data_IF_791558962686
#
_entry.id   IF_791558962686
#
_cell.length_a   1.000
_cell.length_b   1.000
_cell.length_c   1.000
_cell.angle_alpha   90.00
_cell.angle_beta   90.00
_cell.angle_gamma   90.00
#
_symmetry.space_group_name_H-M   'P 1'
#
loop_
_entity.id
_entity.type
_entity.pdbx_description
1 polymer ?
#
# COMPACT_ATOMS: atom_id res chain seq x y z
N UNK A 1 33.02 -20.28 44.81
CA UNK A 1 32.64 -18.65 43.77
C UNK A 1 31.81 -19.26 42.69
N UNK A 2 30.71 -18.88 42.23
CA UNK A 2 29.58 -19.18 41.17
C UNK A 2 30.65 -19.27 39.95
N UNK A 3 30.28 -20.07 38.50
CA UNK A 3 30.03 -19.95 37.42
C UNK A 3 29.41 -19.52 36.53
N UNK A 4 29.34 -18.61 35.85
CA UNK A 4 27.86 -17.65 35.22
C UNK A 4 27.49 -19.45 33.81
N UNK A 5 26.20 -19.23 34.02
CA UNK A 5 25.46 -19.87 33.04
C UNK A 5 25.09 -18.94 32.01
N UNK A 6 26.29 -19.46 30.93
CA UNK A 6 26.08 -18.93 29.33
C UNK A 6 25.40 -19.74 28.64
N UNK A 7 23.33 -19.19 28.49
CA UNK A 7 23.34 -19.16 27.53
C UNK A 7 22.53 -20.25 26.60
N UNK A 8 21.51 -20.78 26.89
CA UNK A 8 20.95 -21.79 26.23
C UNK A 8 19.66 -20.99 25.21
N UNK A 9 20.12 -21.95 23.88
CA UNK A 9 18.34 -21.52 23.54
C UNK A 9 18.48 -21.05 22.61
N UNK A 10 18.47 -20.51 21.17
CA UNK A 10 17.26 -21.42 20.13
C UNK A 10 16.10 -20.00 19.82
N UNK A 11 15.98 -19.67 18.69
CA UNK A 11 14.71 -19.40 17.98
C UNK A 11 15.24 -19.10 16.37
N UNK A 12 15.48 -20.31 15.10
CA UNK A 12 15.02 -20.08 13.78
C UNK A 12 13.46 -19.09 13.58
N UNK A 13 14.44 -17.95 13.45
CA UNK A 13 13.07 -17.24 12.56
C UNK A 13 13.30 -17.10 10.78
N UNK A 14 13.32 -18.27 10.51
CA UNK A 14 12.82 -18.57 9.03
C UNK A 14 11.23 -17.64 8.94
N UNK A 15 11.30 -16.43 9.15
CA UNK A 15 9.73 -15.90 8.46
C UNK A 15 9.83 -15.02 7.12
N UNK A 16 9.52 -15.79 6.13
CA UNK A 16 9.24 -14.75 4.46
C UNK A 16 9.21 -13.46 4.70
N UNK A 17 9.50 -12.51 4.89
CA UNK A 17 9.35 -11.08 4.42
C UNK A 17 8.28 -10.83 3.46
N UNK A 18 6.95 -11.63 3.02
CA UNK A 18 5.81 -11.13 2.52
C UNK A 18 5.77 -10.13 3.49
N UNK A 19 6.27 -8.70 3.85
CA UNK A 19 5.77 -7.67 4.08
C UNK A 19 4.35 -6.88 4.04
N UNK A 20 3.46 -6.73 4.56
CA UNK A 20 2.21 -6.29 4.32
C UNK A 20 2.39 -5.09 3.36
N UNK A 21 1.24 -5.30 2.36
CA UNK A 21 1.37 -4.31 1.08
C UNK A 21 1.57 -3.00 2.03
N UNK A 22 2.27 -2.73 2.19
CA UNK A 22 2.69 -0.62 3.20
C UNK A 22 2.68 -0.23 1.48
N UNK A 23 2.50 1.11 1.78
CA UNK A 23 2.08 2.09 0.73
C UNK A 23 3.72 2.55 0.13
N UNK A 24 3.70 2.14 -0.75
CA UNK A 24 5.06 3.08 -1.41
C UNK A 24 4.81 4.58 -1.30
N UNK A 25 5.80 5.67 -1.45
CA UNK A 25 5.84 6.82 -1.17
C UNK A 25 6.45 7.35 -2.70
N UNK A 26 5.66 8.57 -3.19
CA UNK A 26 6.50 9.24 -4.36
C UNK A 26 6.18 8.61 -5.79
N UNK A 27 5.17 7.36 -5.60
CA UNK A 27 4.92 6.53 -6.99
C UNK A 27 3.29 6.95 -7.04
N UNK A 28 2.93 6.28 -8.06
CA UNK A 28 1.21 6.25 -8.96
C UNK A 28 1.76 5.31 -9.79
N UNK A 29 0.36 4.69 -9.80
CA UNK A 29 0.07 3.80 -10.67
C UNK A 29 -0.95 3.78 -11.68
N UNK A 30 -0.65 3.12 -12.93
CA UNK A 30 -1.41 3.35 -14.08
C UNK A 30 -1.85 1.94 -14.46
N UNK A 31 -3.03 1.74 -14.52
CA UNK A 31 -4.05 0.46 -15.37
C UNK A 31 -3.08 0.65 -16.28
N UNK A 32 -2.89 -0.64 -17.07
CA UNK A 32 -2.39 -1.12 -18.45
C UNK A 32 -3.89 -1.07 -19.42
N UNK A 33 -4.88 -1.44 -18.46
CA UNK A 33 -6.38 -1.74 -19.19
C UNK A 33 -7.56 -0.69 -18.86
N UNK A 34 -8.24 -0.81 -17.48
CA UNK A 34 -9.37 0.06 -17.25
C UNK A 34 -8.83 -0.05 -15.78
N UNK A 35 -9.77 0.95 -14.84
CA UNK A 35 -9.92 1.00 -13.77
C UNK A 35 -10.76 0.31 -13.13
N UNK A 36 -10.81 -0.18 -11.73
CA UNK A 36 -12.04 -1.05 -11.19
C UNK A 36 -12.62 0.19 -10.35
N UNK A 37 -12.12 1.09 -9.65
CA UNK A 37 -13.03 2.32 -9.19
C UNK A 37 -12.43 3.82 -8.74
N UNK A 38 -12.76 4.57 -8.47
CA UNK A 38 -12.35 5.74 -8.18
C UNK A 38 -12.92 6.27 -7.02
N UNK A 39 -12.78 6.81 -5.85
CA UNK A 39 -12.91 7.31 -4.93
C UNK A 39 -12.00 8.70 -4.43
N UNK A 40 -13.40 9.35 -3.83
CA UNK A 40 -12.87 10.82 -3.79
C UNK A 40 -13.30 11.36 -2.58
N UNK A 41 -13.30 10.31 -1.68
CA UNK A 41 -13.89 10.57 -0.16
C UNK A 41 -12.91 9.75 1.15
N UNK A 42 -12.09 8.83 0.24
CA UNK A 42 -10.75 8.06 0.98
C UNK A 42 -10.19 9.41 1.58
N UNK A 43 -9.93 9.47 2.06
CA UNK A 43 -8.36 10.08 3.01
C UNK A 43 -7.14 9.74 3.51
N UNK A 44 -6.09 9.53 2.62
CA UNK A 44 -4.77 8.66 2.68
C UNK A 44 -4.83 7.34 2.10
N UNK A 45 -3.25 7.04 1.87
CA UNK A 45 -3.03 5.77 2.27
C UNK A 45 -3.85 4.17 2.38
N UNK A 46 -3.57 4.51 3.81
CA UNK A 46 -4.08 3.56 4.27
C UNK A 46 -5.89 3.21 3.76
N UNK A 47 -6.04 4.38 3.91
CA UNK A 47 -7.60 4.10 3.76
C UNK A 47 -8.19 3.63 2.11
N UNK A 48 -7.11 4.17 1.03
CA UNK A 48 -6.95 3.43 -0.52
C UNK A 48 -7.00 1.80 -0.28
N UNK A 49 -5.75 1.46 0.24
CA UNK A 49 -5.14 0.32 0.77
C UNK A 49 -6.21 -0.85 1.19
N UNK A 50 -6.90 0.02 2.56
CA UNK A 50 -7.56 -1.13 2.81
C UNK A 50 -9.43 -1.25 1.95
N UNK A 51 -9.06 0.12 0.85
CA UNK A 51 -10.28 -0.30 0.34
C UNK A 51 -10.06 -0.67 -0.65
N UNK A 52 -8.78 -1.21 -1.78
CA UNK A 52 -8.40 -2.59 -2.55
C UNK A 52 -7.99 -3.60 -2.09
N UNK A 53 -8.14 -3.94 -0.74
CA UNK A 53 -8.02 -5.04 0.21
C UNK A 53 -9.69 -5.98 0.03
N UNK A 54 -10.50 -4.89 0.44
CA UNK A 54 -12.33 -5.60 0.14
C UNK A 54 -13.18 -5.30 -1.49
N UNK A 55 -12.30 -4.75 -2.08
CA UNK A 55 -13.16 -4.48 -3.51
C UNK A 55 -12.16 -5.82 -4.49
N UNK A 56 -13.31 -6.49 -4.76
CA UNK A 56 -13.21 -7.96 -5.46
C UNK A 56 -12.55 -7.51 -6.68
N UNK A 57 -11.35 -8.31 -6.98
CA UNK A 57 -10.49 -8.10 -8.84
C UNK A 57 -9.56 -7.04 -8.52
N UNK A 58 -9.12 -6.55 -7.12
CA UNK A 58 -8.15 -5.16 -6.94
C UNK A 58 -6.91 -6.34 -6.95
N UNK A 59 -5.69 -5.40 -7.46
CA UNK A 59 -4.38 -6.02 -8.19
C UNK A 59 -3.59 -5.14 -7.43
N UNK A 60 -3.65 -3.57 -7.30
CA UNK A 60 -3.19 -2.44 -7.20
C UNK A 60 -4.19 -1.44 -6.84
N UNK A 61 -3.47 -0.52 -6.60
CA UNK A 61 -4.25 0.66 -5.87
C UNK A 61 -2.87 2.16 -5.78
N UNK A 62 -3.21 3.01 -6.33
CA UNK A 62 -2.69 4.27 -5.72
C UNK A 62 -3.78 5.51 -5.13
N UNK A 63 -2.75 6.19 -4.15
CA UNK A 63 -3.56 7.58 -3.83
C UNK A 63 -3.02 9.20 -3.74
N UNK A 64 -3.47 9.79 -4.99
CA UNK A 64 -3.27 11.50 -5.05
C UNK A 64 -3.81 12.50 -4.00
N UNK A 65 -2.93 12.35 -2.87
CA UNK A 65 -3.56 13.92 -2.32
C UNK A 65 -4.24 15.11 -2.82
N UNK A 66 -5.21 15.74 -2.31
CA UNK A 66 -5.24 16.83 -3.27
C UNK A 66 -5.50 18.29 -2.47
N UNK A 67 -4.05 18.70 -2.06
CA UNK A 67 -3.87 19.98 -1.56
C UNK A 67 -4.28 21.49 -1.24
N UNK A 68 -5.18 21.33 -2.58
CA UNK A 68 -6.18 22.71 -3.19
C UNK A 68 -7.73 22.49 -2.36
N UNK A 69 -8.20 21.46 -2.79
CA UNK A 69 -9.60 21.22 -1.73
C UNK A 69 -9.82 20.16 -0.84
N UNK A 70 -8.52 20.41 0.18
CA UNK A 70 -9.35 19.39 0.83
C UNK A 70 -10.29 18.80 1.83
N UNK A 71 -11.14 20.07 1.79
CA UNK A 71 -12.26 19.65 2.58
C UNK A 71 -13.71 18.82 1.45
N UNK A 72 -13.76 19.10 0.38
CA UNK A 72 -14.67 18.43 -0.44
C UNK A 72 -14.21 17.32 -1.35
N UNK A 73 -12.61 17.32 -2.06
CA UNK A 73 -11.74 16.25 -2.76
C UNK A 73 -10.41 16.49 -1.31
N UNK A 74 -10.74 15.65 -0.78
CA UNK A 74 -8.76 15.37 -0.05
C UNK A 74 -8.43 14.74 -0.71
N UNK A 75 -8.22 13.94 -1.78
CA UNK A 75 -7.76 13.47 -2.55
C UNK A 75 -8.11 12.02 -3.88
N UNK A 76 -7.15 11.54 -4.25
CA UNK A 76 -8.38 10.59 -5.33
C UNK A 76 -7.57 8.86 -4.91
N UNK A 77 -8.48 8.21 -4.27
CA UNK A 77 -8.07 6.82 -4.61
C UNK A 77 -8.35 6.42 -6.12
N UNK A 78 -7.62 5.27 -6.21
CA UNK A 78 -7.49 4.45 -7.30
C UNK A 78 -7.66 2.92 -7.77
N UNK A 79 -8.58 2.33 -7.85
CA UNK A 79 -8.25 0.80 -8.11
C UNK A 79 -8.14 0.14 -9.17
N UNK A 80 -6.95 -0.93 -9.14
CA UNK A 80 -6.68 -1.04 -10.40
C UNK A 80 -6.78 -2.64 -10.37
N UNK A 81 -7.49 -3.36 -11.55
CA UNK A 81 -7.60 -4.68 -11.55
C UNK A 81 -6.05 -5.50 -12.22
N UNK A 82 -4.83 -4.77 -12.43
CA UNK A 82 -3.67 -4.99 -12.39
C UNK A 82 -2.68 -4.55 -11.77
N UNK A 83 -1.63 -5.01 -12.08
CA UNK A 83 -0.12 -4.49 -11.69
C UNK A 83 -0.21 -3.41 -11.64
N UNK A 84 -0.51 -2.43 -12.64
CA UNK A 84 -0.26 -1.25 -13.03
C UNK A 84 1.14 -1.06 -13.15
N UNK A 85 1.27 0.16 -14.46
CA UNK A 85 2.79 0.58 -14.70
C UNK A 85 2.94 1.62 -13.48
N UNK A 86 4.17 1.52 -12.86
CA UNK A 86 4.52 2.53 -12.00
C UNK A 86 5.87 4.01 -12.44
N UNK A 87 5.12 4.93 -12.09
CA UNK A 87 5.65 6.31 -12.50
C UNK A 87 5.42 6.82 -11.33
N UNK A 88 6.70 7.39 -10.95
CA UNK A 88 7.18 8.38 -9.97
C UNK A 88 6.64 9.71 -10.05
N UNK A 89 5.87 9.84 -8.51
CA UNK A 89 4.99 11.04 -8.23
C UNK A 89 5.31 11.69 -7.45
N UNK A 90 6.09 12.69 -7.04
CA UNK A 90 6.59 13.23 -6.19
C UNK A 90 5.36 13.40 -4.40
N UNK A 91 4.60 13.17 -4.70
CA UNK A 91 3.19 13.65 -3.68
C UNK A 91 2.67 12.09 -3.57
N UNK A 92 2.48 11.11 -4.34
CA UNK A 92 1.72 10.18 -4.63
C UNK A 92 2.00 9.14 -3.71
N UNK A 93 1.01 8.32 -3.47
CA UNK A 93 0.87 7.09 -3.07
C UNK A 93 1.09 5.82 -3.70
N UNK A 94 1.28 4.47 -3.84
CA UNK A 94 0.92 3.33 -4.41
C UNK A 94 1.01 1.70 -3.64
N UNK A 95 0.31 1.08 -3.88
CA UNK A 95 0.69 -0.16 -3.27
C UNK A 95 0.06 -1.37 -4.62
N UNK A 96 0.44 -2.33 -4.16
CA UNK A 96 -0.11 -3.55 -4.77
C UNK A 96 -0.50 -4.96 -3.58
N UNK A 97 -1.76 -5.65 -3.98
CA UNK A 97 -1.91 -6.99 -2.98
C UNK A 97 -1.14 -8.20 -3.22
N UNK A 98 -0.39 -8.85 -2.61
CA UNK A 98 -0.23 -9.66 -2.39
C UNK A 98 1.34 -9.79 -2.87
N UNK A 99 2.15 -8.61 -2.97
CA UNK A 99 3.40 -8.43 -3.51
C UNK A 99 4.84 -9.69 -2.47
#
# INVERSE_FOLDING_TARGET
MSPSCRTICWAVCLATLSGPSVAEDRCKLYPTGSVIEYSYELVGPDACLAFCEQTEGCVAWSYTPHTFNPKTAPGECRLLPDDGTREDHTRDFCGRLGG
#
